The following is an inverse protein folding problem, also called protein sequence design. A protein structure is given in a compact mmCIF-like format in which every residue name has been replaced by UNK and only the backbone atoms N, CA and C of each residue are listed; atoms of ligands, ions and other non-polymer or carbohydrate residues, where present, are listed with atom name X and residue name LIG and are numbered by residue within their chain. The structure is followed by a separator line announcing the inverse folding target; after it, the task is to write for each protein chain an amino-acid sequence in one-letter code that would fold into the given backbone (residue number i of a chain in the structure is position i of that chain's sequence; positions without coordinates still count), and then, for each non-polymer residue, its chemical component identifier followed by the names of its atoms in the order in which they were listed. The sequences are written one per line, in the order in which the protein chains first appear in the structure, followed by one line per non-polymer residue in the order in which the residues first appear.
data_IF_978462015353
#
_entry.id   IF_978462015353
#
_cell.length_a   1.000
_cell.length_b   1.000
_cell.length_c   1.000
_cell.angle_alpha   90.00
_cell.angle_beta   90.00
_cell.angle_gamma   90.00
#
_symmetry.space_group_name_H-M   'P 1'
#
loop_
_entity.id
_entity.type
_entity.pdbx_description
1 polymer ?
#
# COMPACT_ATOMS: atom_id res chain seq x y z
N UNK A 1 10.67 16.29 -26.18
CA UNK A 1 10.70 16.43 -26.29
C UNK A 1 9.60 15.80 -25.31
N UNK A 2 9.16 15.45 -25.03
CA UNK A 2 9.17 15.37 -24.04
C UNK A 2 8.41 14.78 -23.95
N UNK A 3 7.81 14.50 -23.39
CA UNK A 3 7.80 13.87 -23.14
C UNK A 3 6.94 13.67 -22.61
N UNK A 4 6.54 13.55 -22.57
CA UNK A 4 5.30 13.41 -22.18
C UNK A 4 5.21 12.71 -21.35
N UNK A 5 4.21 13.07 -21.11
CA UNK A 5 4.19 12.12 -20.06
C UNK A 5 2.92 11.28 -19.81
N UNK A 6 2.53 9.81 -19.52
CA UNK A 6 1.69 9.11 -20.20
C UNK A 6 0.59 9.36 -18.34
N UNK A 7 -0.57 8.96 -18.68
CA UNK A 7 -1.24 8.88 -17.64
C UNK A 7 -1.61 7.96 -16.89
N UNK A 8 -0.86 6.36 -17.46
CA UNK A 8 -0.57 5.27 -16.62
C UNK A 8 0.55 5.78 -15.81
N UNK A 9 1.33 6.68 -16.28
CA UNK A 9 2.95 7.05 -15.21
C UNK A 9 2.29 7.65 -14.09
N UNK A 10 1.11 8.33 -14.06
CA UNK A 10 1.07 9.27 -12.89
C UNK A 10 -0.01 7.89 -11.91
N UNK A 11 -0.59 7.18 -12.76
CA UNK A 11 -1.51 6.35 -11.94
C UNK A 11 -0.22 4.89 -11.24
N UNK A 12 0.63 5.11 -12.44
CA UNK A 12 2.13 4.29 -11.30
C UNK A 12 2.83 5.20 -10.26
N UNK A 13 2.66 6.55 -9.94
CA UNK A 13 3.21 6.92 -9.09
C UNK A 13 2.14 7.13 -7.87
N UNK A 14 1.02 6.90 -7.70
CA UNK A 14 0.17 6.95 -7.11
C UNK A 14 0.06 5.74 -6.13
N UNK A 15 0.18 4.56 -7.31
CA UNK A 15 0.04 3.44 -6.56
C UNK A 15 1.80 3.45 -5.94
N UNK A 16 2.78 3.87 -6.72
CA UNK A 16 3.91 3.67 -5.36
C UNK A 16 4.03 4.48 -4.24
N UNK A 17 3.37 5.42 -4.60
CA UNK A 17 3.52 6.38 -3.43
C UNK A 17 2.44 5.58 -2.01
N UNK A 18 1.36 5.06 -3.06
CA UNK A 18 0.26 4.17 -1.72
C UNK A 18 1.20 3.17 -0.91
N UNK A 19 1.71 2.68 -1.98
CA UNK A 19 2.59 1.22 -1.42
C UNK A 19 3.29 1.54 -0.68
N UNK A 20 4.36 3.05 -0.89
CA UNK A 20 5.32 3.32 -0.17
C UNK A 20 5.19 3.47 1.88
N UNK A 21 3.64 4.47 1.59
CA UNK A 21 2.98 4.78 2.85
C UNK A 21 2.59 3.15 3.47
N UNK A 22 2.06 2.12 2.73
CA UNK A 22 2.14 1.05 3.42
C UNK A 22 2.94 -0.24 3.79
N UNK A 23 3.89 -0.05 3.54
CA UNK A 23 5.25 -0.59 3.90
C UNK A 23 6.24 0.24 4.95
N UNK A 24 5.77 1.32 5.33
CA UNK A 24 5.91 2.15 6.06
C UNK A 24 5.58 2.57 7.35
N UNK A 25 3.97 1.96 7.36
CA UNK A 25 2.92 1.77 8.16
C UNK A 25 3.44 0.58 8.69
N UNK A 26 3.85 -0.72 8.03
CA UNK A 26 3.90 -2.19 8.45
C UNK A 26 5.67 -2.22 8.87
N UNK A 27 6.30 -0.90 8.89
CA UNK A 27 7.56 -1.27 9.34
C UNK A 27 7.24 -0.81 10.93
N UNK A 28 6.63 -0.36 11.18
CA UNK A 28 6.49 0.67 12.81
C UNK A 28 5.44 -0.50 13.73
N UNK A 29 5.11 -1.49 12.63
CA UNK A 29 3.85 -2.32 13.32
C UNK A 29 4.12 -3.84 13.15
N UNK A 30 4.98 -4.38 13.78
CA UNK A 30 5.55 -5.61 13.95
C UNK A 30 4.75 -6.53 13.83
N UNK A 31 3.61 -6.34 14.39
CA UNK A 31 2.58 -7.00 14.81
C UNK A 31 1.77 -7.53 13.77
N UNK A 32 1.16 -6.61 12.62
CA UNK A 32 0.71 -6.41 11.80
C UNK A 32 -0.22 -5.19 11.84
N UNK A 33 -0.93 -4.78 10.38
CA UNK A 33 -1.78 -3.69 10.49
C UNK A 33 -3.38 -4.36 9.40
N UNK A 34 -4.42 -4.35 10.60
CA UNK A 34 -5.32 -4.67 9.31
C UNK A 34 -6.01 -3.80 8.40
N UNK A 35 -6.23 -4.33 7.41
CA UNK A 35 -6.85 -4.06 6.28
C UNK A 35 -7.80 -2.24 6.65
N UNK A 36 -8.44 -2.46 7.66
CA UNK A 36 -9.31 -1.06 7.50
C UNK A 36 -7.95 -0.02 8.35
N UNK A 37 -7.50 -0.24 9.21
CA UNK A 37 -6.35 0.42 10.07
C UNK A 37 -5.34 1.28 8.85
N UNK A 38 -4.57 -0.13 7.39
CA UNK A 38 -4.33 0.93 6.74
C UNK A 38 -4.58 1.69 5.59
N UNK A 39 -6.00 1.40 5.41
CA UNK A 39 -6.80 2.22 4.69
C UNK A 39 -7.01 3.35 4.73
N UNK A 40 -7.50 3.54 6.49
CA UNK A 40 -7.57 4.71 7.09
C UNK A 40 -6.10 5.67 7.23
N UNK A 41 -5.30 4.88 7.73
CA UNK A 41 -3.51 5.75 7.94
C UNK A 41 -2.94 5.99 6.49
N UNK A 42 -3.31 5.41 5.37
CA UNK A 42 -2.85 5.81 4.44
C UNK A 42 -3.51 6.80 3.42
N UNK A 43 -5.51 6.78 3.65
CA UNK A 43 -5.74 8.21 3.57
C UNK A 43 -5.38 9.61 4.20
N UNK A 44 -5.33 8.97 5.81
CA UNK A 44 -5.25 10.19 6.66
C UNK A 44 -4.12 10.85 5.98
N UNK A 45 -2.84 10.19 5.78
CA UNK A 45 -1.48 10.55 5.45
C UNK A 45 -1.59 11.64 4.06
N UNK A 46 -2.45 11.48 3.27
CA UNK A 46 -2.64 12.03 1.82
C UNK A 46 -4.07 12.63 1.81
N UNK A 47 -4.58 13.56 1.92
CA UNK A 47 -6.34 13.28 1.31
C UNK A 47 -6.04 13.39 -0.11
N UNK A 48 -4.91 13.47 -1.05
CA UNK A 48 -5.60 13.27 -2.62
C UNK A 48 -5.90 11.95 -2.75
N UNK A 49 -5.13 11.16 -1.99
CA UNK A 49 -5.55 9.37 -1.99
C UNK A 49 -7.07 9.15 -2.12
N UNK A 50 -7.35 8.41 -3.43
CA UNK A 50 -8.90 8.19 -3.60
C UNK A 50 -8.94 6.93 -3.22
N UNK A 51 -9.78 6.58 -1.63
CA UNK A 51 -10.10 5.51 -1.41
C UNK A 51 -10.29 4.14 -1.59
N UNK A 52 -10.76 4.34 -2.88
CA UNK A 52 -11.22 2.79 -3.41
C UNK A 52 -9.43 2.33 -4.17
N UNK A 53 -8.86 3.64 -4.79
CA UNK A 53 -7.62 3.08 -4.91
C UNK A 53 -6.69 2.91 -4.40
N UNK A 54 -7.00 3.65 -2.62
CA UNK A 54 -5.76 2.37 -1.89
C UNK A 54 -6.66 1.30 -1.29
N UNK A 55 -7.35 1.24 -1.52
CA UNK A 55 -8.09 -0.15 -1.21
C UNK A 55 -7.62 -1.37 -2.10
N UNK A 56 -7.81 -0.93 -3.05
CA UNK A 56 -7.05 -1.88 -4.57
C UNK A 56 -5.55 -2.36 -4.20
N UNK A 57 -4.77 -1.04 -4.27
CA UNK A 57 -3.30 -1.29 -3.89
C UNK A 57 -3.30 -2.20 -2.36
N UNK A 58 -3.80 -2.09 -1.20
CA UNK A 58 -3.83 -2.89 -0.37
C UNK A 58 -3.89 -4.02 -0.43
N UNK A 59 -5.46 -4.24 -0.81
CA UNK A 59 -5.36 -5.68 -1.78
C UNK A 59 -4.60 -6.56 -2.61
N UNK A 60 -3.54 -5.54 -3.27
CA UNK A 60 -2.66 -6.07 -3.59
C UNK A 60 -1.45 -6.15 -3.26
N UNK A 61 -1.09 -5.47 -2.32
CA UNK A 61 0.45 -6.00 -1.91
C UNK A 61 0.65 -7.12 -1.81
N UNK A 62 0.08 -8.21 -1.59
CA UNK A 62 0.66 -9.45 -0.85
C UNK A 62 0.60 -9.77 -2.75
N UNK A 63 0.08 -9.94 -3.63
CA UNK A 63 0.54 -10.42 -4.94
C UNK A 63 1.39 -9.45 -5.42
N UNK A 64 1.83 -8.30 -5.32
CA UNK A 64 2.82 -7.77 -5.89
C UNK A 64 4.14 -8.18 -5.10
N UNK A 65 4.18 -8.00 -3.98
CA UNK A 65 5.46 -8.39 -2.76
C UNK A 65 4.86 -8.92 -2.15
N UNK A 66 4.83 -10.57 -2.57
CA UNK A 66 5.02 -11.63 -2.04
C UNK A 66 5.81 -12.26 -1.01
N UNK A 67 7.14 -11.82 -1.34
CA UNK A 67 8.65 -12.06 -0.54
C UNK A 67 8.74 -10.80 0.77
N UNK A 68 7.79 -10.06 0.53
CA UNK A 68 8.15 -8.80 1.27
C UNK A 68 7.10 -8.59 2.62
N UNK A 69 5.39 -8.89 1.98
CA UNK A 69 4.29 -8.90 2.64
C UNK A 69 3.41 -10.12 2.90
N UNK A 70 3.03 -10.89 4.07
CA UNK A 70 2.21 -11.92 3.54
C UNK A 70 0.95 -11.63 5.00
N UNK A 71 0.09 -12.52 4.67
CA UNK A 71 -1.22 -12.35 5.96
C UNK A 71 -1.31 -13.57 6.57
N UNK A 72 -0.83 -13.26 7.56
CA UNK A 72 -1.07 -14.10 8.84
C UNK A 72 -2.81 -14.43 8.95
N UNK A 73 -3.54 -13.49 8.34
CA UNK A 73 -4.91 -14.03 8.81
C UNK A 73 -5.81 -13.03 7.64
N UNK A 74 -7.00 -13.29 7.54
CA UNK A 74 -7.73 -12.66 6.69
C UNK A 74 -7.73 -11.77 6.91
N UNK A 75 -7.63 -10.57 5.99
CA UNK A 75 -7.56 -8.98 6.16
C UNK A 75 -6.38 -8.26 7.08
N UNK A 76 -5.52 -9.43 7.49
CA UNK A 76 -4.49 -9.00 7.97
C UNK A 76 -3.41 -8.44 7.40
N UNK A 77 -2.57 -7.52 7.21
CA UNK A 77 -0.83 -7.79 6.64
C UNK A 77 0.17 -7.70 7.42
N UNK A 78 0.95 -8.08 7.47
CA UNK A 78 2.70 -8.28 7.89
C UNK A 78 3.64 -8.45 7.23
N UNK A 79 4.59 -7.32 7.67
CA UNK A 79 6.14 -7.59 6.86
C UNK A 79 6.72 -8.82 6.94
N UNK A 80 7.31 -9.59 6.11
CA UNK A 80 7.53 -10.99 6.40
C UNK A 80 8.86 -11.16 7.14
N UNK A 81 9.41 -9.94 7.21
CA UNK A 81 10.66 -9.81 8.16
C UNK A 81 10.25 -9.60 10.02
N UNK A 82 9.11 -9.69 9.58
CA UNK A 82 8.86 -9.81 11.32
C UNK A 82 7.87 -11.29 11.80
N UNK A 83 8.22 -11.95 10.58
CA UNK A 83 7.48 -13.45 10.80
C UNK A 83 7.56 -14.34 12.03
#
# INVERSE_FOLDING_TARGET
MVLTPKPSMQSSKVTERINAKAFELLEKHPEGLRWSELLSNIIASDSTFHPKTVNGCIWKLVDKFPDRIYKPSKGLFRLLKYK
#
